data_IF_101559501830
#
_entry.id   IF_101559501830
#
_cell.length_a   1.000
_cell.length_b   1.000
_cell.length_c   1.000
_cell.angle_alpha   90.00
_cell.angle_beta   90.00
_cell.angle_gamma   90.00
#
_symmetry.space_group_name_H-M   'P 1'
#
loop_
_entity.id
_entity.type
_entity.pdbx_description
1 polymer ?
#
# COMPACT_ATOMS: atom_id res chain seq x y z
N UNK A 1 67.57 8.93 -8.02
CA UNK A 1 66.87 9.55 -7.42
C UNK A 1 66.56 9.39 -5.95
N UNK A 2 67.38 9.95 -5.33
CA UNK A 2 67.44 10.36 -3.76
C UNK A 2 66.20 9.98 -2.96
N UNK A 3 65.85 8.45 -2.67
CA UNK A 3 64.56 8.43 -1.79
C UNK A 3 64.17 9.52 -0.61
N UNK A 4 63.33 10.35 -0.90
CA UNK A 4 62.82 11.54 0.04
C UNK A 4 62.71 10.58 1.33
N UNK A 5 63.80 11.61 2.30
CA UNK A 5 63.48 10.87 3.48
C UNK A 5 62.77 11.08 4.37
N UNK A 6 61.12 10.49 4.53
CA UNK A 6 60.19 10.44 5.21
C UNK A 6 60.52 10.74 6.82
N UNK A 7 60.27 11.78 6.98
CA UNK A 7 60.29 12.71 8.25
C UNK A 7 59.88 11.15 9.46
N UNK A 8 60.76 11.24 10.48
CA UNK A 8 60.32 10.12 11.36
C UNK A 8 59.37 10.09 11.89
N UNK A 9 58.33 10.90 12.03
CA UNK A 9 57.35 11.06 12.60
C UNK A 9 55.84 10.93 11.47
N UNK A 10 56.21 10.29 10.36
CA UNK A 10 55.21 9.89 9.12
C UNK A 10 54.85 8.48 9.97
N UNK A 11 53.93 8.14 10.24
CA UNK A 11 53.18 7.43 10.56
C UNK A 11 52.82 6.47 9.52
N UNK A 12 53.83 5.63 9.21
CA UNK A 12 53.58 4.17 8.00
C UNK A 12 51.87 3.88 7.86
N UNK A 13 51.23 4.10 8.56
CA UNK A 13 50.21 3.17 8.28
C UNK A 13 48.83 4.58 8.10
N UNK A 14 48.09 4.32 6.92
CA UNK A 14 46.88 5.32 6.88
C UNK A 14 46.10 4.24 7.21
N UNK A 15 44.92 4.59 7.74
CA UNK A 15 43.56 2.86 7.93
C UNK A 15 42.97 3.66 5.97
N UNK A 16 42.58 1.80 6.07
CA UNK A 16 42.26 1.48 4.77
C UNK A 16 41.17 2.38 4.12
N UNK A 17 40.14 2.93 5.29
CA UNK A 17 38.94 3.85 5.37
C UNK A 17 39.39 5.14 4.51
N UNK A 18 40.38 5.65 4.59
CA UNK A 18 40.90 7.08 4.64
C UNK A 18 41.54 6.95 3.01
N UNK A 19 41.14 8.54 2.14
CA UNK A 19 41.11 8.38 1.14
C UNK A 19 43.28 8.67 0.81
N UNK A 20 43.54 7.06 0.13
CA UNK A 20 44.67 7.00 -0.55
C UNK A 20 45.11 7.60 -1.80
N UNK A 21 46.91 7.79 -1.72
CA UNK A 21 47.44 8.89 -2.75
C UNK A 21 47.05 8.31 -3.72
N UNK A 22 46.85 7.42 -4.36
CA UNK A 22 46.20 6.90 -5.89
C UNK A 22 45.22 7.55 -6.29
N UNK A 23 44.80 7.98 -4.98
CA UNK A 23 42.68 8.68 -5.44
C UNK A 23 41.88 7.57 -4.80
N UNK A 24 42.00 6.40 -4.49
CA UNK A 24 41.32 5.35 -3.98
C UNK A 24 40.43 5.84 -2.67
N UNK A 25 39.24 5.74 -3.04
CA UNK A 25 38.38 6.13 -1.41
C UNK A 25 37.62 5.01 -1.16
N UNK A 26 37.96 4.56 -0.10
CA UNK A 26 36.66 3.09 -0.18
C UNK A 26 35.75 3.50 0.85
N UNK A 27 35.47 4.51 1.71
CA UNK A 27 34.68 5.19 2.80
C UNK A 27 33.85 5.53 1.66
N UNK A 28 34.26 7.00 0.81
CA UNK A 28 33.10 7.07 -0.12
C UNK A 28 32.66 6.40 -0.68
N UNK A 29 32.90 5.24 -1.78
CA UNK A 29 32.20 4.37 -2.66
C UNK A 29 31.22 3.79 -1.96
N UNK A 30 31.26 3.24 -1.14
CA UNK A 30 30.48 2.29 0.12
C UNK A 30 29.62 3.36 0.85
N UNK A 31 29.94 4.61 1.04
CA UNK A 31 28.57 5.29 1.60
C UNK A 31 27.81 5.93 0.03
N UNK A 32 28.07 6.19 -0.84
CA UNK A 32 27.31 6.43 -2.48
C UNK A 32 26.63 4.63 -2.35
N UNK A 33 27.36 3.76 -2.74
CA UNK A 33 26.14 2.85 -2.74
C UNK A 33 25.51 2.23 -1.81
N UNK A 34 25.83 2.49 -0.37
CA UNK A 34 24.89 2.53 0.70
C UNK A 34 23.55 3.19 0.89
N UNK A 35 23.67 4.46 0.71
CA UNK A 35 22.94 5.22 -0.10
C UNK A 35 22.02 5.15 -0.99
N UNK A 36 22.43 5.06 -1.66
CA UNK A 36 21.42 4.37 -2.91
C UNK A 36 20.56 3.60 -2.49
N UNK A 37 21.25 2.45 -2.24
CA UNK A 37 20.45 1.44 -1.95
C UNK A 37 19.42 1.71 -0.52
N UNK A 38 20.13 2.64 0.35
CA UNK A 38 19.05 3.09 1.60
C UNK A 38 17.86 3.85 0.32
N UNK A 39 17.92 4.47 -0.45
CA UNK A 39 16.76 5.17 -1.03
C UNK A 39 16.08 4.51 -1.58
N UNK A 40 16.64 3.41 -2.50
CA UNK A 40 15.86 2.74 -3.37
C UNK A 40 15.32 1.50 -2.61
N UNK A 41 15.20 1.24 -1.01
CA UNK A 41 14.84 0.78 -0.06
C UNK A 41 13.85 1.61 0.53
N UNK A 42 13.83 2.89 0.74
CA UNK A 42 13.15 3.49 1.38
C UNK A 42 11.72 3.56 0.42
N UNK A 43 12.07 3.64 -0.78
CA UNK A 43 11.06 4.22 -2.62
C UNK A 43 10.60 2.74 -2.33
N UNK A 44 10.62 1.58 -2.52
CA UNK A 44 10.29 0.49 -2.19
C UNK A 44 8.81 0.27 -1.27
N UNK A 45 9.67 0.88 -0.40
CA UNK A 45 8.93 0.57 1.31
C UNK A 45 7.29 1.64 0.86
N UNK A 46 8.19 2.91 0.14
CA UNK A 46 7.00 4.01 0.31
C UNK A 46 5.83 3.66 -0.83
N UNK A 47 6.50 3.07 -2.03
CA UNK A 47 5.44 2.46 -3.20
C UNK A 47 4.26 1.53 -2.27
N UNK A 48 5.05 0.56 -2.04
CA UNK A 48 4.62 -0.83 -1.37
C UNK A 48 3.59 0.07 0.12
N UNK A 49 3.92 0.54 0.60
CA UNK A 49 3.25 1.08 1.49
C UNK A 49 1.67 1.95 0.89
N UNK A 50 1.77 2.57 -0.14
CA UNK A 50 1.18 3.55 -0.83
C UNK A 50 0.00 2.34 -1.80
N UNK A 51 0.51 1.34 -2.20
CA UNK A 51 -0.23 0.31 -2.75
C UNK A 51 -1.28 -0.79 -1.98
N UNK A 52 -0.63 -1.08 -0.93
CA UNK A 52 -1.51 -1.90 0.54
C UNK A 52 -3.34 -1.10 0.49
N UNK A 53 -3.63 0.35 0.23
CA UNK A 53 -4.88 1.10 0.48
C UNK A 53 -5.35 0.60 -0.72
N UNK A 54 -4.92 0.68 -2.11
CA UNK A 54 -5.55 0.10 -3.28
C UNK A 54 -6.13 -1.55 -3.19
N UNK A 55 -5.37 -2.10 -2.76
CA UNK A 55 -5.48 -3.71 -2.25
C UNK A 55 -6.64 -3.88 -1.63
N UNK A 56 -6.48 -3.26 -0.16
CA UNK A 56 -7.78 -3.45 0.89
C UNK A 56 -9.18 -2.94 0.28
N UNK A 57 -9.01 -2.04 -0.43
CA UNK A 57 -10.48 -1.40 -1.46
C UNK A 57 -11.17 -2.64 -2.22
N UNK A 58 -9.75 -3.75 -2.89
CA UNK A 58 -10.59 -4.69 -3.61
C UNK A 58 -11.37 -5.78 -2.65
N UNK A 59 -11.12 -6.16 -1.81
CA UNK A 59 -10.93 -7.60 -1.21
C UNK A 59 -12.29 -6.94 0.04
N UNK A 60 -13.06 -5.94 0.15
CA UNK A 60 -14.17 -5.54 0.78
C UNK A 60 -15.29 -4.73 -0.11
N UNK A 61 -16.30 -5.44 -0.37
CA UNK A 61 -17.22 -5.02 -1.44
C UNK A 61 -17.95 -3.52 -1.06
N UNK A 62 -16.96 -2.94 0.09
CA UNK A 62 -18.29 -2.01 0.85
C UNK A 62 -17.33 -0.74 0.58
N UNK A 63 -17.88 0.71 0.45
CA UNK A 63 -17.65 1.95 -0.51
C UNK A 63 -16.72 2.53 0.55
N UNK A 64 -16.70 2.49 1.73
CA UNK A 64 -15.82 2.60 2.73
C UNK A 64 -13.81 2.41 2.26
N UNK A 65 -13.91 1.52 2.14
CA UNK A 65 -11.99 1.26 1.39
C UNK A 65 -11.91 1.65 0.77
N UNK A 66 -12.96 2.55 -0.29
CA UNK A 66 -12.68 3.11 -1.36
C UNK A 66 -12.03 4.16 -1.53
N UNK A 67 -12.61 5.23 -0.61
CA UNK A 67 -12.22 6.53 -0.18
C UNK A 67 -10.88 6.54 0.57
N UNK A 68 -10.35 5.22 1.19
CA UNK A 68 -9.29 5.24 1.80
C UNK A 68 -8.24 4.93 0.75
N UNK A 69 -8.69 4.18 -0.47
CA UNK A 69 -7.46 4.13 -1.79
C UNK A 69 -7.56 5.60 -2.28
N UNK A 70 -8.30 5.92 -2.91
CA UNK A 70 -8.43 7.14 -3.47
C UNK A 70 -7.72 8.62 -2.10
N UNK A 71 -8.11 8.26 -0.97
CA UNK A 71 -7.14 9.26 -0.52
C UNK A 71 -5.51 9.21 -0.48
N UNK A 72 -5.19 7.14 -0.54
CA UNK A 72 -3.74 7.53 -0.41
C UNK A 72 -3.15 7.68 -2.20
N UNK A 73 -4.63 7.57 -3.01
CA UNK A 73 -3.72 8.01 -4.33
C UNK A 73 -3.48 9.48 -4.61
N UNK A 74 -4.26 10.48 -3.58
CA UNK A 74 -3.86 11.90 -3.77
C UNK A 74 -2.83 12.23 -2.90
N UNK A 75 -2.75 11.30 -2.10
CA UNK A 75 -1.65 11.94 -1.42
C UNK A 75 -0.21 11.56 -2.35
N UNK A 76 -0.12 10.76 -2.85
CA UNK A 76 1.08 10.25 -4.06
C UNK A 76 1.10 10.96 -4.65
N UNK A 77 0.05 11.56 -5.89
CA UNK A 77 -0.23 12.54 -6.73
C UNK A 77 0.90 14.23 -6.42
N UNK A 78 0.38 14.14 -4.91
CA UNK A 78 0.26 15.73 -4.35
C UNK A 78 1.60 15.63 -3.76
N UNK A 79 2.18 14.39 -3.21
CA UNK A 79 3.14 14.44 -2.42
C UNK A 79 2.91 15.18 -1.07
N UNK A 80 1.87 15.30 -0.61
CA UNK A 80 1.03 15.88 0.58
C UNK A 80 0.89 14.71 1.64
N UNK A 81 1.68 14.80 2.78
CA UNK A 81 1.56 14.00 4.15
C UNK A 81 0.18 13.82 5.13
N UNK A 82 -0.56 15.15 4.23
CA UNK A 82 -1.75 14.83 5.21
C UNK A 82 -2.87 14.24 4.43
N UNK A 83 -2.85 13.99 3.26
CA UNK A 83 -3.54 13.22 2.80
C UNK A 83 -3.27 11.93 3.21
N UNK A 84 -2.30 11.51 3.87
CA UNK A 84 -1.98 9.84 4.14
C UNK A 84 -2.23 10.18 5.24
N UNK A 85 -1.97 11.06 6.60
CA UNK A 85 -2.34 11.02 7.64
C UNK A 85 -3.81 11.08 8.09
N UNK A 86 -4.45 11.65 7.06
CA UNK A 86 -6.39 11.49 6.70
C UNK A 86 -6.40 9.92 6.03
N UNK A 87 -6.19 9.35 5.58
CA UNK A 87 -6.05 8.02 4.93
C UNK A 87 -5.88 6.63 6.26
N UNK A 88 -5.26 7.21 6.68
CA UNK A 88 -5.01 6.70 8.23
C UNK A 88 -6.09 6.70 9.18
N UNK A 89 -6.42 8.40 9.68
CA UNK A 89 -7.49 7.85 10.20
C UNK A 89 -9.01 7.81 9.32
N UNK A 90 -9.31 7.64 8.63
CA UNK A 90 -10.49 7.13 8.14
C UNK A 90 -10.07 5.87 8.05
N UNK A 91 -9.27 4.90 7.86
CA UNK A 91 -8.95 3.89 7.86
C UNK A 91 -9.22 3.02 9.65
N UNK A 92 -8.57 4.00 10.27
CA UNK A 92 -8.75 2.98 11.74
C UNK A 92 -9.96 3.61 12.55
N UNK A 93 -10.80 4.49 11.84
CA UNK A 93 -12.61 4.30 11.73
C UNK A 93 -13.47 4.03 11.07
N UNK A 94 -14.11 2.74 11.29
CA UNK A 94 -14.65 1.95 10.30
C UNK A 94 -16.29 2.65 10.72
N UNK A 95 -16.87 3.24 9.67
CA UNK A 95 -17.73 3.72 9.75
C UNK A 95 -18.92 3.32 9.88
N UNK A 96 -19.92 2.24 10.29
CA UNK A 96 -20.89 0.78 9.80
C UNK A 96 -21.71 1.57 8.96
N UNK A 97 -22.21 0.76 8.26
CA UNK A 97 -23.24 0.79 6.84
C UNK A 97 -24.61 0.89 7.44
N UNK A 98 -24.29 2.37 7.65
CA UNK A 98 -26.36 3.09 8.18
C UNK A 98 -27.53 2.91 6.90
N UNK A 99 -26.81 2.31 5.77
CA UNK A 99 -28.15 1.43 5.03
C UNK A 99 -28.33 0.65 5.36
N UNK A 100 -27.82 -0.83 5.98
CA UNK A 100 -28.50 -1.61 6.23
C UNK A 100 -29.25 -1.92 6.81
N UNK A 101 -29.34 -1.26 8.09
CA UNK A 101 -30.20 -1.29 9.03
C UNK A 101 -31.69 -0.68 8.16
N UNK A 102 -30.99 0.27 7.64
CA UNK A 102 -32.45 1.41 6.90
C UNK A 102 -33.32 -0.09 6.32
N UNK A 103 -32.59 -0.20 5.72
CA UNK A 103 -33.38 -1.42 4.26
C UNK A 103 -34.30 -2.06 4.92
N UNK A 104 -33.28 -2.90 6.63
CA UNK A 104 -33.91 -4.12 7.39
C UNK A 104 -35.07 -3.89 8.05
N UNK A 105 -35.20 -2.20 8.47
CA UNK A 105 -36.78 -1.60 8.72
C UNK A 105 -37.42 -1.63 7.81
N UNK A 106 -37.18 -1.06 6.14
CA UNK A 106 -38.22 -1.02 5.32
C UNK A 106 -38.54 -1.86 5.16
N UNK A 107 -37.81 -3.78 5.32
CA UNK A 107 -38.42 -4.78 4.72
C UNK A 107 -39.23 -5.66 5.58
N UNK A 108 -39.13 -4.91 7.08
CA UNK A 108 -40.00 -5.21 7.89
C UNK A 108 -40.98 -4.50 8.11
N UNK A 109 -41.52 -3.57 7.66
CA UNK A 109 -42.56 -3.16 7.83
C UNK A 109 -43.06 -3.97 6.46
N UNK A 110 -42.70 -3.70 5.29
CA UNK A 110 -43.12 -4.11 4.41
C UNK A 110 -43.68 -5.99 4.44
N UNK A 111 -42.94 -6.75 5.43
CA UNK A 111 -43.59 -7.88 5.89
C UNK A 111 -44.74 -7.88 6.60
N UNK A 112 -44.88 -6.82 7.19
CA UNK A 112 -45.97 -6.43 7.78
C UNK A 112 -47.60 -5.88 7.58
N UNK A 113 -46.79 -5.57 6.07
CA UNK A 113 -48.33 -4.92 5.34
C UNK A 113 -49.06 -6.07 4.85
N UNK A 114 -50.40 -6.10 5.44
CA UNK A 114 -51.10 -7.26 4.71
C UNK A 114 -51.52 -7.55 3.36
N UNK A 115 -50.97 -8.14 2.83
CA UNK A 115 -50.95 -8.56 1.20
C UNK A 115 -49.88 -8.33 0.21
N UNK A 116 -48.73 -8.14 0.64
CA UNK A 116 -47.45 -8.35 -0.28
C UNK A 116 -47.33 -10.02 -0.12
N UNK A 117 -47.64 -10.33 -1.46
CA UNK A 117 -47.66 -11.86 -2.26
C UNK A 117 -46.17 -11.73 -2.40
N UNK A 118 -45.43 -13.21 -2.07
CA UNK A 118 -44.04 -13.83 -2.25
C UNK A 118 -43.85 -13.33 -3.34
N UNK A 119 -42.06 -12.76 -3.85
CA UNK A 119 -42.03 -13.11 -5.29
C UNK A 119 -42.40 -14.08 -6.13
N UNK A 120 -42.75 -13.95 -7.29
CA UNK A 120 -42.59 -15.22 -8.46
C UNK A 120 -41.63 -16.33 -8.10
N UNK A 121 -41.24 -17.34 -7.32
CA UNK A 121 -40.56 -18.08 -7.69
C UNK A 121 -39.89 -18.47 -8.96
N UNK A 122 -38.64 -18.27 -9.59
CA UNK A 122 -38.76 -18.24 -11.10
C UNK A 122 -38.66 -20.08 -11.26
N UNK A 123 -39.00 -19.90 -12.06
CA UNK A 123 -39.35 -21.78 -12.55
C UNK A 123 -38.19 -22.30 -12.87
N UNK A 124 -37.78 -23.25 -11.89
CA UNK A 124 -36.68 -24.24 -12.16
C UNK A 124 -36.37 -24.54 -13.26
N UNK A 125 -35.36 -24.61 -14.25
CA UNK A 125 -35.38 -25.38 -15.27
C UNK A 125 -35.77 -26.79 -15.61
N UNK A 126 -36.85 -27.18 -16.04
CA UNK A 126 -37.63 -28.23 -16.28
C UNK A 126 -36.95 -29.18 -16.73
N UNK A 127 -36.52 -30.36 -16.34
CA UNK A 127 -35.50 -31.37 -16.43
C UNK A 127 -36.09 -31.72 -18.12
N UNK A 128 -35.19 -31.51 -19.26
CA UNK A 128 -35.61 -31.78 -20.36
C UNK A 128 -35.42 -33.24 -20.28
N UNK A 129 -36.69 -33.76 -20.47
CA UNK A 129 -36.96 -34.73 -20.78
C UNK A 129 -36.33 -35.63 -22.28
N UNK A 130 -35.65 -36.77 -21.85
CA UNK A 130 -34.78 -37.36 -22.96
C UNK A 130 -35.95 -37.76 -24.37
N UNK A 131 -35.63 -37.39 -25.10
CA UNK A 131 -36.05 -37.96 -26.87
C UNK A 131 -35.18 -39.24 -27.38
N UNK A 132 -36.44 -40.03 -26.72
CA UNK A 132 -35.64 -41.17 -27.21
C UNK A 132 -35.67 -41.40 -29.17
N UNK A 133 -34.95 -42.12 -29.63
CA UNK A 133 -34.65 -42.12 -30.88
C UNK A 133 -34.85 -43.30 -31.81
#
# INVERSE_FOLDING_TARGET
MTSADLHPMATGHIPSYVTQADGSDFLFNFMVIFTVGLILLIGVAYFTLHSIPEKMAHENNHPQFQLVGILALLALFTHNGIFWVAAILVAGFQFPDFAAPLRAIADAIRSLAPGASPPPAEPDPEPAAPQEH
#
